data_IF_841937495412
#
_entry.id   IF_841937495412
#
_cell.length_a   1.000
_cell.length_b   1.000
_cell.length_c   1.000
_cell.angle_alpha   90.00
_cell.angle_beta   90.00
_cell.angle_gamma   90.00
#
_symmetry.space_group_name_H-M   'P 1'
#
loop_
_entity.id
_entity.type
_entity.pdbx_description
1 polymer ?
#
# COMPACT_ATOMS: atom_id res chain seq x y z
N UNK A 1 -6.68 -0.96 -17.01
CA UNK A 1 -7.84 -0.83 -16.06
C UNK A 1 -9.08 -1.94 -16.37
N UNK A 2 -9.49 -2.73 -16.29
CA UNK A 2 -10.65 -3.54 -16.71
C UNK A 2 -11.92 -2.62 -15.89
N UNK A 3 -13.11 -2.68 -17.16
CA UNK A 3 -14.12 -2.04 -16.98
C UNK A 3 -15.23 -2.49 -16.06
N UNK A 4 -15.74 -1.10 -15.41
CA UNK A 4 -16.58 -1.44 -14.24
C UNK A 4 -18.09 -2.07 -14.63
N UNK A 5 -18.40 -3.39 -14.38
CA UNK A 5 -19.45 -3.50 -14.39
C UNK A 5 -20.52 -3.84 -13.50
N UNK A 6 -21.82 -3.98 -14.14
CA UNK A 6 -22.92 -3.93 -13.15
C UNK A 6 -23.72 -5.52 -13.25
N UNK A 7 -23.47 -6.17 -11.52
CA UNK A 7 -24.95 -7.26 -11.64
C UNK A 7 -26.39 -6.36 -10.94
N UNK A 8 -27.67 -7.56 -11.41
CA UNK A 8 -28.73 -6.83 -10.81
C UNK A 8 -28.91 -7.79 -10.22
N UNK A 9 -29.54 -6.83 -8.76
CA UNK A 9 -29.76 -7.10 -7.23
C UNK A 9 -31.46 -6.44 -6.60
N UNK A 10 -31.98 -7.48 -6.64
CA UNK A 10 -33.10 -6.71 -5.71
C UNK A 10 -34.13 -5.34 -6.69
N UNK A 11 -33.62 -5.15 -7.84
CA UNK A 11 -33.66 -4.25 -8.67
C UNK A 11 -33.06 -2.75 -8.35
N UNK A 12 -31.90 -3.61 -8.02
CA UNK A 12 -30.65 -2.10 -7.94
C UNK A 12 -29.37 -3.33 -8.55
N UNK A 13 -28.89 -2.17 -9.74
CA UNK A 13 -27.41 -2.21 -10.11
C UNK A 13 -26.23 -2.12 -8.87
N UNK A 14 -25.60 -3.07 -9.12
CA UNK A 14 -24.37 -3.32 -8.00
C UNK A 14 -23.08 -2.99 -9.08
N UNK A 15 -22.10 -2.44 -8.75
CA UNK A 15 -21.09 -1.81 -9.61
C UNK A 15 -19.91 -3.24 -9.15
N UNK A 16 -19.94 -3.59 -9.70
CA UNK A 16 -18.47 -4.42 -9.39
C UNK A 16 -16.80 -4.41 -10.23
N UNK A 17 -15.76 -4.49 -10.44
CA UNK A 17 -14.66 -4.88 -11.05
C UNK A 17 -13.93 -6.31 -10.94
N UNK A 18 -13.32 -7.03 -11.73
CA UNK A 18 -12.88 -8.03 -11.99
C UNK A 18 -11.25 -7.78 -12.84
N UNK A 19 -10.28 -8.15 -11.81
CA UNK A 19 -8.87 -8.03 -12.47
C UNK A 19 -8.08 -9.10 -12.29
N UNK A 20 -7.80 -9.46 -13.17
CA UNK A 20 -6.97 -10.62 -13.30
C UNK A 20 -7.43 -12.15 -13.86
N UNK A 21 -6.80 -13.14 -14.33
CA UNK A 21 -7.72 -14.25 -14.78
C UNK A 21 -7.07 -15.48 -13.83
N UNK A 22 -7.99 -16.68 -13.98
CA UNK A 22 -8.30 -17.56 -13.49
C UNK A 22 -8.33 -17.86 -12.03
N UNK A 23 -8.53 -19.09 -11.54
CA UNK A 23 -8.64 -19.38 -9.95
C UNK A 23 -6.94 -19.06 -9.78
N UNK A 24 -7.02 -18.87 -8.04
CA UNK A 24 -8.33 -18.70 -7.03
C UNK A 24 -9.16 -17.54 -7.18
N UNK A 25 -10.68 -17.52 -7.34
CA UNK A 25 -11.04 -16.32 -7.06
C UNK A 25 -11.04 -15.72 -5.67
N UNK A 26 -10.69 -14.36 -5.58
CA UNK A 26 -10.60 -13.59 -4.45
C UNK A 26 -12.02 -12.59 -4.30
N UNK A 27 -12.88 -12.36 -3.50
CA UNK A 27 -13.55 -11.45 -2.93
C UNK A 27 -13.18 -10.34 -2.43
N UNK A 28 -13.64 -9.00 -2.35
CA UNK A 28 -13.21 -8.47 -1.17
C UNK A 28 -14.29 -7.74 -0.66
N UNK A 29 -14.54 -7.92 0.15
CA UNK A 29 -15.49 -7.57 0.99
C UNK A 29 -16.04 -5.75 1.50
N UNK A 30 -16.00 -4.91 0.50
CA UNK A 30 -16.00 -3.22 0.90
C UNK A 30 -16.33 -3.13 2.56
N UNK A 31 -16.13 -1.80 2.71
CA UNK A 31 -17.03 -1.55 4.13
C UNK A 31 -18.29 -0.61 3.53
N UNK A 32 -18.91 0.21 4.39
CA UNK A 32 -20.25 0.49 3.59
C UNK A 32 -19.85 1.87 2.51
N UNK A 33 -18.92 2.32 3.01
CA UNK A 33 -18.22 3.19 1.92
C UNK A 33 -17.20 3.00 1.20
N UNK A 34 -17.34 3.01 -0.25
CA UNK A 34 -16.49 2.22 -1.12
C UNK A 34 -16.17 3.28 -2.40
N UNK A 35 -15.70 3.32 -3.06
CA UNK A 35 -15.37 3.64 -4.61
C UNK A 35 -14.84 3.10 -5.63
N UNK A 36 -15.05 2.39 -6.65
CA UNK A 36 -14.19 1.12 -7.47
C UNK A 36 -13.23 2.06 -8.24
N UNK A 37 -13.96 3.59 -9.09
CA UNK A 37 -12.79 4.21 -9.52
C UNK A 37 -11.94 5.27 -8.46
N UNK A 38 -11.84 5.17 -7.36
CA UNK A 38 -10.89 6.16 -6.25
C UNK A 38 -10.50 5.06 -5.91
N UNK A 39 -10.31 3.90 -4.95
CA UNK A 39 -9.80 3.27 -4.52
C UNK A 39 -8.56 2.64 -4.86
N UNK A 40 -8.09 2.68 -6.20
CA UNK A 40 -6.81 2.11 -6.97
C UNK A 40 -5.89 3.56 -7.07
N UNK A 41 -6.24 4.15 -6.83
CA UNK A 41 -5.82 5.59 -6.75
C UNK A 41 -4.57 5.84 -5.65
N UNK A 42 -5.23 5.84 -4.62
CA UNK A 42 -4.51 4.88 -3.46
C UNK A 42 -3.29 4.41 -3.23
N UNK A 43 -1.78 4.81 -3.50
CA UNK A 43 -0.60 3.37 -3.74
C UNK A 43 -0.71 1.94 -3.25
N UNK A 44 -0.93 2.46 -1.71
CA UNK A 44 -0.95 1.14 -0.74
C UNK A 44 -2.31 0.10 -1.00
N UNK A 45 -3.40 0.94 -1.35
CA UNK A 45 -4.52 -0.16 -2.08
C UNK A 45 -4.11 -0.48 -3.20
N UNK A 46 -3.88 0.25 -4.37
CA UNK A 46 -3.45 -0.99 -5.36
C UNK A 46 -2.66 -1.45 -5.57
N UNK A 47 -1.46 -1.40 -4.49
CA UNK A 47 -0.50 -2.60 -4.20
C UNK A 47 -1.28 -3.81 -3.76
N UNK A 48 -1.90 -3.58 -2.91
CA UNK A 48 -2.66 -4.85 -2.39
C UNK A 48 -3.72 -5.15 -3.28
N UNK A 49 -4.27 -4.44 -4.41
CA UNK A 49 -5.13 -5.38 -5.46
C UNK A 49 -4.25 -6.03 -6.70
N UNK A 50 -3.03 -5.59 -6.70
CA UNK A 50 -1.78 -5.67 -7.12
C UNK A 50 -1.67 -7.49 -6.74
N UNK A 51 -1.31 -6.77 -5.41
CA UNK A 51 -1.14 -8.50 -4.45
C UNK A 51 -2.19 -9.66 -5.06
N UNK A 52 -3.29 -9.20 -4.09
CA UNK A 52 -4.03 -10.42 -4.61
C UNK A 52 -4.19 -10.98 -6.10
N UNK A 53 -4.43 -10.50 -7.24
CA UNK A 53 -4.45 -10.07 -8.75
C UNK A 53 -3.44 -11.02 -9.13
N UNK A 54 -1.98 -11.02 -8.35
CA UNK A 54 -0.60 -11.73 -8.82
C UNK A 54 -0.83 -13.14 -8.65
N UNK A 55 -2.05 -13.32 -7.95
CA UNK A 55 -1.90 -15.21 -7.77
C UNK A 55 -3.54 -15.65 -8.27
N UNK A 56 -4.46 -15.08 -8.37
CA UNK A 56 -5.78 -15.35 -8.78
C UNK A 56 -6.37 -13.80 -9.55
N UNK A 57 -7.93 -14.25 -9.16
CA UNK A 57 -8.68 -13.16 -10.03
C UNK A 57 -9.41 -12.28 -8.86
N UNK A 58 -9.86 -11.16 -8.67
CA UNK A 58 -9.99 -10.12 -7.61
C UNK A 58 -10.94 -9.46 -8.31
N UNK A 59 -11.86 -9.85 -7.36
CA UNK A 59 -13.18 -8.83 -7.66
C UNK A 59 -13.40 -7.71 -6.62
N UNK A 60 -13.35 -6.76 -6.63
CA UNK A 60 -13.77 -5.71 -5.75
C UNK A 60 -15.35 -5.24 -5.99
N UNK A 61 -16.18 -4.32 -5.45
CA UNK A 61 -17.70 -4.11 -5.78
C UNK A 61 -17.71 -2.87 -4.66
N UNK A 62 -18.92 -2.36 -5.17
CA UNK A 62 -19.31 -0.89 -4.17
C UNK A 62 -20.81 -1.32 -4.04
N UNK A 63 -20.65 -1.52 -2.29
CA UNK A 63 -22.34 -2.11 -1.95
C UNK A 63 -23.26 -1.26 -2.19
N UNK A 64 -24.54 -1.88 -2.57
CA UNK A 64 -25.89 -0.44 -2.35
C UNK A 64 -25.59 0.41 -1.87
N UNK A 65 -26.15 1.42 -2.30
CA UNK A 65 -25.68 2.53 -1.61
C UNK A 65 -24.18 3.69 -1.78
N UNK A 66 -23.65 2.53 -2.31
CA UNK A 66 -22.27 3.37 -1.86
C UNK A 66 -21.61 3.37 -3.59
N UNK A 67 -20.39 4.10 -3.53
CA UNK A 67 -19.71 4.51 -4.87
C UNK A 67 -20.30 4.05 -6.16
N UNK A 68 -20.17 2.98 -7.33
CA UNK A 68 -20.89 3.78 -7.95
C UNK A 68 -22.10 2.19 -8.52
N UNK A 69 -22.38 1.99 -7.36
CA UNK A 69 -23.43 1.23 -7.16
C UNK A 69 -24.44 1.87 -7.09
N UNK A 70 -26.12 1.59 -7.33
CA UNK A 70 -27.52 2.79 -7.32
C UNK A 70 -27.26 3.24 -6.08
N UNK A 71 -27.43 4.59 -6.04
CA UNK A 71 -27.86 5.38 -4.22
C UNK A 71 -28.94 5.84 -3.62
N UNK A 72 -29.88 5.12 -4.29
CA UNK A 72 -31.28 5.94 -4.54
C UNK A 72 -32.17 5.20 -3.68
N UNK A 73 -31.75 3.86 -3.06
CA UNK A 73 -32.54 2.88 -2.22
C UNK A 73 -32.38 2.62 -0.76
N UNK A 74 -31.64 3.60 -0.21
CA UNK A 74 -31.06 3.10 0.58
C UNK A 74 -29.76 2.22 0.81
N UNK A 75 -29.29 2.03 2.01
CA UNK A 75 -27.77 1.15 2.03
C UNK A 75 -28.01 -0.49 2.14
N UNK A 76 -29.46 -0.61 2.58
CA UNK A 76 -30.43 -1.92 2.27
C UNK A 76 -29.99 -2.95 3.67
N UNK A 77 -31.03 -4.17 3.63
CA UNK A 77 -30.56 -4.75 5.28
C UNK A 77 -29.28 -5.56 5.02
N UNK A 78 -28.81 -6.23 6.18
CA UNK A 78 -27.63 -7.26 6.03
C UNK A 78 -28.09 -8.17 5.09
N UNK A 79 -29.41 -8.85 5.02
CA UNK A 79 -29.57 -9.74 4.03
C UNK A 79 -30.05 -9.64 2.56
N UNK A 80 -29.83 -8.44 2.36
CA UNK A 80 -29.84 -7.83 1.02
C UNK A 80 -28.81 -7.72 0.44
N UNK A 81 -27.29 -7.56 1.83
CA UNK A 81 -26.43 -7.24 1.33
C UNK A 81 -25.69 -8.59 0.78
N UNK A 82 -26.10 -9.50 1.57
CA UNK A 82 -25.68 -11.00 1.21
C UNK A 82 -26.39 -11.36 -0.17
N UNK A 83 -27.69 -11.04 -0.78
CA UNK A 83 -28.06 -11.20 -1.65
C UNK A 83 -27.10 -10.17 -2.84
N UNK A 84 -26.56 -9.22 -2.73
CA UNK A 84 -25.94 -8.42 -3.51
C UNK A 84 -24.60 -9.42 -3.57
N UNK A 85 -23.93 -9.77 -3.02
CA UNK A 85 -22.75 -10.45 -3.11
C UNK A 85 -22.67 -11.38 -3.78
N UNK A 86 -23.72 -12.35 -4.16
CA UNK A 86 -23.97 -13.85 -4.42
C UNK A 86 -24.66 -13.20 -6.01
N UNK A 87 -24.91 -11.79 -5.89
CA UNK A 87 -25.71 -11.62 -7.71
C UNK A 87 -24.37 -11.20 -8.18
N UNK A 88 -23.42 -10.50 -7.53
CA UNK A 88 -21.97 -10.11 -8.54
C UNK A 88 -21.21 -11.23 -8.61
N UNK A 89 -21.06 -12.32 -7.60
CA UNK A 89 -20.17 -13.76 -7.88
C UNK A 89 -21.13 -14.26 -9.46
N UNK A 90 -22.33 -14.24 -9.36
CA UNK A 90 -23.20 -14.83 -11.01
C UNK A 90 -22.95 -13.83 -11.59
N UNK A 91 -22.94 -12.38 -11.77
CA UNK A 91 -22.97 -11.88 -13.12
C UNK A 91 -21.31 -12.24 -13.14
N UNK A 92 -20.15 -11.64 -12.58
CA UNK A 92 -18.55 -12.26 -13.06
C UNK A 92 -18.55 -13.52 -13.36
N UNK A 93 -19.26 -14.49 -13.56
CA UNK A 93 -19.01 -15.68 -13.41
C UNK A 93 -18.80 -16.68 -12.94
N UNK A 94 -18.58 -16.83 -11.69
CA UNK A 94 -17.65 -17.56 -10.69
C UNK A 94 -18.59 -18.31 -9.58
N UNK A 95 -18.38 -19.56 -9.59
CA UNK A 95 -18.91 -20.26 -8.66
C UNK A 95 -18.61 -20.56 -7.30
N UNK A 96 -17.45 -20.41 -7.36
CA UNK A 96 -16.73 -20.47 -5.83
C UNK A 96 -15.38 -19.49 -5.59
N UNK A 97 -15.55 -18.42 -4.45
CA UNK A 97 -14.49 -17.51 -4.34
C UNK A 97 -14.19 -17.82 -2.64
N UNK A 98 -12.43 -16.96 -2.60
CA UNK A 98 -12.38 -16.78 -1.09
C UNK A 98 -13.33 -15.40 -1.11
N UNK A 99 -13.62 -14.95 0.12
CA UNK A 99 -13.67 -13.66 0.95
C UNK A 99 -12.83 -12.88 1.80
N UNK A 100 -12.61 -12.21 1.91
CA UNK A 100 -11.64 -11.37 1.98
C UNK A 100 -12.42 -10.21 2.89
N UNK A 101 -12.58 -9.98 4.03
CA UNK A 101 -13.24 -8.71 5.07
C UNK A 101 -12.50 -8.21 5.83
N UNK A 102 -12.35 -7.18 6.15
CA UNK A 102 -12.00 -6.20 7.07
C UNK A 102 -13.02 -5.19 7.70
N UNK A 103 -12.69 -5.10 9.09
CA UNK A 103 -13.47 -4.18 10.41
C UNK A 103 -15.04 -4.29 9.80
N UNK A 104 -16.21 -3.84 9.78
CA UNK A 104 -17.19 -3.59 9.53
C UNK A 104 -17.69 -4.93 8.51
N UNK A 105 -17.12 -4.78 7.51
CA UNK A 105 -17.30 -5.55 6.40
C UNK A 105 -17.81 -7.14 6.69
N UNK A 106 -16.68 -7.91 7.49
CA UNK A 106 -16.55 -9.16 8.55
C UNK A 106 -18.47 -9.61 8.81
N UNK A 107 -19.08 -8.82 9.28
CA UNK A 107 -20.33 -9.17 9.43
C UNK A 107 -21.38 -9.65 8.53
N UNK A 108 -21.01 -9.34 7.36
CA UNK A 108 -21.33 -9.30 5.84
C UNK A 108 -20.87 -10.66 5.66
N UNK A 109 -19.55 -11.05 5.50
CA UNK A 109 -18.78 -11.59 5.31
C UNK A 109 -19.43 -13.36 5.90
N UNK A 110 -19.42 -13.34 7.45
CA UNK A 110 -19.95 -14.43 8.18
C UNK A 110 -21.27 -14.96 7.81
N UNK A 111 -22.00 -13.74 7.50
CA UNK A 111 -23.68 -13.89 6.86
C UNK A 111 -23.69 -14.46 5.33
N UNK A 112 -22.88 -14.03 4.53
CA UNK A 112 -22.68 -15.24 3.79
C UNK A 112 -21.99 -16.29 4.05
N UNK A 113 -20.96 -16.09 4.42
CA UNK A 113 -20.22 -17.79 4.70
C UNK A 113 -21.39 -19.01 5.54
N UNK A 114 -22.17 -17.94 6.03
CA UNK A 114 -23.01 -19.12 6.93
C UNK A 114 -24.08 -19.55 6.32
N UNK A 115 -25.03 -18.72 5.17
CA UNK A 115 -26.11 -18.75 4.38
C UNK A 115 -25.62 -19.44 2.62
N UNK A 116 -24.39 -19.55 2.57
CA UNK A 116 -24.36 -19.68 1.25
C UNK A 116 -22.87 -20.36 1.05
N UNK A 117 -22.36 -21.32 2.17
CA UNK A 117 -21.41 -22.34 2.01
C UNK A 117 -20.78 -22.95 0.96
N UNK A 118 -21.61 -22.98 -0.06
CA UNK A 118 -21.69 -23.76 -1.05
C UNK A 118 -20.84 -22.96 -1.93
N UNK A 119 -20.86 -21.36 -1.97
CA UNK A 119 -20.28 -19.98 -2.81
C UNK A 119 -19.23 -19.97 -2.58
N UNK A 120 -18.47 -19.98 -0.92
CA UNK A 120 -17.22 -19.78 -0.61
C UNK A 120 -16.41 -20.87 0.11
N UNK A 121 -14.87 -20.69 -0.88
CA UNK A 121 -14.15 -21.62 -0.74
C UNK A 121 -13.38 -21.56 0.65
N UNK A 122 -13.29 -20.41 0.85
CA UNK A 122 -12.57 -19.83 2.20
C UNK A 122 -12.89 -18.74 2.67
N UNK A 123 -12.98 -18.21 3.99
CA UNK A 123 -13.52 -17.39 4.45
C UNK A 123 -11.81 -16.52 5.41
N UNK A 124 -11.71 -15.47 5.07
CA UNK A 124 -10.58 -14.45 5.31
C UNK A 124 -10.62 -12.94 6.30
N UNK A 125 -10.83 -13.09 7.45
CA UNK A 125 -11.21 -12.13 8.29
C UNK A 125 -9.35 -11.20 8.80
N UNK A 126 -9.95 -10.13 9.11
CA UNK A 126 -8.75 -9.22 9.14
C UNK A 126 -8.88 -8.00 10.29
N UNK A 127 -8.71 -7.87 11.44
CA UNK A 127 -9.15 -6.94 12.20
C UNK A 127 -10.43 -6.56 12.26
N UNK A 128 -10.86 -7.51 12.54
CA UNK A 128 -12.69 -7.80 12.20
C UNK A 128 -13.23 -7.70 14.10
N UNK A 129 -14.63 -7.73 13.78
CA UNK A 129 -15.65 -7.66 15.08
C UNK A 129 -16.77 -8.25 15.20
N UNK A 130 -17.57 -8.81 16.16
CA UNK A 130 -18.58 -9.45 15.40
C UNK A 130 -19.81 -8.71 15.81
N UNK A 131 -19.73 -7.77 16.68
CA UNK A 131 -20.54 -7.12 16.66
C UNK A 131 -19.83 -5.61 17.53
N UNK A 132 -20.52 -4.90 17.23
CA UNK A 132 -20.28 -3.01 17.47
C UNK A 132 -20.94 -2.43 18.76
N UNK A 133 -21.17 -3.62 19.79
CA UNK A 133 -21.68 -2.95 21.30
C UNK A 133 -20.92 -4.13 22.47
N UNK A 134 -20.46 -3.43 23.65
CA UNK A 134 -20.30 -4.62 24.90
C UNK A 134 -21.13 -5.25 24.91
N UNK A 135 -21.07 -6.76 25.26
CA UNK A 135 -21.68 -7.87 25.77
C UNK A 135 -21.26 -8.75 27.11
N UNK A 136 -22.04 -9.69 27.86
CA UNK A 136 -21.33 -10.30 28.39
C UNK A 136 -19.62 -10.99 28.12
N UNK A 137 -20.15 -11.75 27.49
CA UNK A 137 -18.97 -12.39 26.78
C UNK A 137 -18.40 -11.65 25.95
N UNK A 138 -18.47 -10.58 25.43
CA UNK A 138 -17.99 -9.31 24.60
C UNK A 138 -17.52 -8.21 25.13
N UNK A 139 -16.43 -8.32 26.39
CA UNK A 139 -16.45 -7.08 27.23
C UNK A 139 -15.85 -5.91 26.35
N UNK A 140 -15.04 -6.11 25.51
CA UNK A 140 -13.75 -4.92 25.13
C UNK A 140 -14.71 -4.31 23.72
N UNK A 141 -15.51 -4.51 23.06
CA UNK A 141 -16.64 -3.83 22.41
C UNK A 141 -16.90 -2.84 23.00
N UNK A 142 -16.96 -1.32 22.63
CA UNK A 142 -17.50 0.26 23.58
C UNK A 142 -18.66 -0.23 23.73
N UNK A 143 -19.34 0.80 24.86
CA UNK A 143 -20.42 0.91 25.74
C UNK A 143 -20.95 1.29 24.22
N UNK A 144 -22.55 1.30 24.68
CA UNK A 144 -23.60 1.77 23.10
C UNK A 144 -23.26 3.11 23.14
N UNK A 145 -23.37 4.12 24.55
CA UNK A 145 -22.71 5.42 24.45
C UNK A 145 -21.23 5.72 23.88
N UNK A 146 -20.45 5.11 23.89
CA UNK A 146 -19.26 5.25 23.12
C UNK A 146 -18.99 4.80 21.83
N UNK A 147 -20.20 3.70 21.17
CA UNK A 147 -20.14 3.74 20.04
C UNK A 147 -20.71 4.91 19.53
N UNK A 148 -21.85 5.52 19.83
CA UNK A 148 -22.94 6.49 19.66
C UNK A 148 -21.82 7.70 19.54
N UNK A 149 -21.06 8.37 20.40
CA UNK A 149 -20.20 9.21 20.08
C UNK A 149 -19.04 8.81 19.15
N UNK A 150 -18.56 7.96 18.78
CA UNK A 150 -17.63 7.48 17.96
C UNK A 150 -18.28 7.82 16.51
N UNK A 151 -19.46 7.37 16.58
CA UNK A 151 -20.42 7.39 15.12
C UNK A 151 -20.82 8.74 14.92
N UNK A 152 -20.64 9.38 15.57
CA UNK A 152 -21.45 10.66 15.66
C UNK A 152 -19.98 11.88 15.12
N UNK A 153 -19.21 11.35 15.70
CA UNK A 153 -17.84 11.96 15.30
C UNK A 153 -17.66 11.54 13.35
N UNK A 154 -17.98 10.53 13.37
CA UNK A 154 -17.81 9.60 12.30
C UNK A 154 -18.17 10.90 11.26
N UNK A 155 -20.25 11.04 11.36
CA UNK A 155 -20.61 11.35 10.51
C UNK A 155 -20.80 12.68 10.44
N UNK A 156 -19.88 13.78 11.33
CA UNK A 156 -20.14 15.20 11.34
C UNK A 156 -18.94 15.51 10.47
N UNK A 157 -17.87 15.00 10.52
CA UNK A 157 -16.24 14.86 9.94
C UNK A 157 -16.39 14.25 8.56
N UNK A 158 -17.25 13.79 8.27
CA UNK A 158 -17.15 13.03 7.09
C UNK A 158 -17.23 13.68 5.80
N UNK A 159 -16.30 13.54 4.64
CA UNK A 159 -15.55 14.40 4.44
C UNK A 159 -14.82 15.52 4.20
N UNK A 160 -14.13 15.70 5.84
CA UNK A 160 -13.63 16.86 5.67
C UNK A 160 -11.84 16.66 6.03
N UNK A 161 -11.43 17.58 5.93
CA UNK A 161 -9.82 17.50 5.66
C UNK A 161 -8.72 16.70 7.18
N UNK A 162 -9.84 17.20 8.62
CA UNK A 162 -9.55 16.50 9.88
C UNK A 162 -10.26 15.22 9.86
N UNK A 163 -11.20 14.54 9.42
CA UNK A 163 -11.05 13.22 8.90
C UNK A 163 -10.20 12.68 7.95
N UNK A 164 -10.06 13.03 6.90
CA UNK A 164 -9.53 12.53 5.97
C UNK A 164 -7.94 12.19 6.58
N UNK A 165 -7.26 13.36 7.43
CA UNK A 165 -6.28 13.17 8.07
C UNK A 165 -6.17 12.20 8.70
N UNK A 166 -6.90 11.38 9.38
CA UNK A 166 -6.58 10.41 10.47
C UNK A 166 -7.12 9.28 9.40
N UNK A 167 -7.70 9.17 8.51
CA UNK A 167 -8.69 8.28 7.98
C UNK A 167 -6.80 7.58 6.85
N UNK A 168 -6.03 8.47 6.40
CA UNK A 168 -4.58 8.36 5.21
C UNK A 168 -3.54 8.07 6.68
N UNK A 169 -3.71 8.32 8.35
CA UNK A 169 -2.88 8.00 8.75
C UNK A 169 -1.70 9.13 8.87
N UNK A 170 -1.95 9.80 8.77
CA UNK A 170 -0.72 10.78 8.37
C UNK A 170 -0.05 11.34 7.11
N UNK A 171 -0.44 10.58 5.77
CA UNK A 171 -0.23 11.05 4.93
C UNK A 171 -0.10 12.46 4.57
N UNK A 172 0.73 12.39 3.49
CA UNK A 172 0.93 13.76 2.81
C UNK A 172 -0.15 14.56 2.00
N UNK A 173 -0.29 15.87 2.18
CA UNK A 173 -1.33 16.50 1.48
C UNK A 173 -2.22 16.21 0.31
N UNK A 174 -1.42 15.28 -0.39
CA UNK A 174 -2.20 14.35 -1.77
C UNK A 174 -3.15 13.42 -1.59
N UNK A 175 -2.30 12.57 -0.34
CA UNK A 175 -3.33 11.48 0.43
C UNK A 175 -4.43 12.01 1.14
N UNK A 176 -4.28 13.26 1.73
CA UNK A 176 -5.38 13.99 2.50
C UNK A 176 -6.28 14.39 1.03
N UNK A 177 -6.16 15.02 0.40
CA UNK A 177 -6.73 15.49 -0.82
C UNK A 177 -8.18 14.21 -0.88
N UNK A 178 -7.00 13.16 -1.37
CA UNK A 178 -7.68 11.80 -2.06
C UNK A 178 -8.56 11.60 -0.50
N UNK A 179 -8.52 11.65 0.20
CA UNK A 179 -9.48 10.92 1.01
C UNK A 179 -10.49 11.69 1.15
N UNK A 180 -10.43 13.17 1.39
CA UNK A 180 -11.63 14.17 1.17
C UNK A 180 -12.17 13.41 0.17
N UNK A 181 -11.30 13.57 -1.38
CA UNK A 181 -12.51 13.08 -2.63
C UNK A 181 -13.22 11.76 -1.98
N UNK A 182 -12.71 10.74 -1.85
CA UNK A 182 -13.14 8.94 -1.53
C UNK A 182 -14.18 9.42 -0.76
N UNK A 183 -13.96 10.21 0.20
CA UNK A 183 -15.29 9.78 1.51
C UNK A 183 -16.60 10.48 0.24
N UNK A 184 -16.34 11.55 -0.02
CA UNK A 184 -17.65 12.60 -0.51
C UNK A 184 -18.31 11.84 -1.33
N UNK A 185 -17.40 10.83 -2.40
CA UNK A 185 -17.99 10.07 -3.44
C UNK A 185 -17.92 8.62 -3.03
N UNK A 186 -17.40 8.02 -2.23
CA UNK A 186 -17.70 6.89 -1.71
C UNK A 186 -19.49 6.64 -0.83
N UNK A 187 -19.92 7.32 0.06
CA UNK A 187 -21.08 7.52 0.82
C UNK A 187 -21.98 8.67 0.90
N UNK A 188 -23.03 9.50 0.92
CA UNK A 188 -23.56 10.67 1.07
C UNK A 188 -23.66 10.31 2.88
N UNK A 189 -23.87 11.72 3.21
CA UNK A 189 -23.81 11.43 5.12
C UNK A 189 -25.06 10.77 5.37
N UNK A 190 -26.37 11.09 4.89
CA UNK A 190 -27.37 10.23 5.15
C UNK A 190 -27.55 8.86 5.19
N UNK A 191 -26.94 8.36 4.21
CA UNK A 191 -26.67 7.11 3.74
C UNK A 191 -25.67 6.04 4.77
N UNK A 192 -24.65 7.07 5.71
CA UNK A 192 -23.37 6.36 6.40
C UNK A 192 -24.92 6.51 7.88
N UNK A 193 -25.75 7.63 8.11
CA UNK A 193 -26.34 7.42 9.32
C UNK A 193 -27.26 5.85 9.31
N UNK A 194 -28.14 5.71 8.29
CA UNK A 194 -28.74 4.64 8.22
C UNK A 194 -27.54 3.01 8.07
N UNK A 195 -26.76 3.26 7.45
CA UNK A 195 -25.59 1.91 7.72
C UNK A 195 -25.45 1.52 8.78
N UNK A 196 -24.68 2.68 9.58
CA UNK A 196 -24.50 2.62 10.71
C UNK A 196 -25.59 2.37 12.16
N UNK A 197 -26.67 2.19 11.55
CA UNK A 197 -28.14 2.50 12.52
C UNK A 197 -28.23 0.69 12.24
N UNK A 198 -28.13 0.07 11.06
CA UNK A 198 -28.14 -1.38 10.96
C UNK A 198 -26.95 -1.87 11.95
N UNK A 199 -25.73 -1.64 11.44
CA UNK A 199 -24.78 -1.88 11.92
C UNK A 199 -24.76 -1.84 13.62
N UNK A 200 -25.53 -0.94 13.73
CA UNK A 200 -25.70 -0.95 15.90
C UNK A 200 -26.16 -2.32 16.49
N UNK A 201 -27.40 -2.36 15.54
CA UNK A 201 -28.32 -3.70 15.44
C UNK A 201 -27.45 -5.18 15.25
N UNK A 202 -26.74 -5.17 14.51
CA UNK A 202 -25.41 -6.42 13.65
C UNK A 202 -25.19 -6.81 14.98
N UNK A 203 -25.52 -8.50 15.01
CA UNK A 203 -24.18 -9.10 16.49
C UNK A 203 -24.63 -10.60 15.49
N UNK A 204 -23.41 -10.90 15.55
CA UNK A 204 -23.13 -12.29 14.53
C UNK A 204 -22.11 -13.15 15.02
N UNK A 205 -22.03 -12.89 16.55
CA UNK A 205 -21.74 -13.72 17.53
C UNK A 205 -21.87 -15.27 17.12
N UNK A 206 -23.14 -15.31 17.64
CA UNK A 206 -24.25 -16.70 17.26
C UNK A 206 -24.13 -17.66 16.26
N UNK A 207 -23.92 -16.76 15.42
CA UNK A 207 -23.17 -17.32 14.08
C UNK A 207 -21.90 -17.78 13.31
N UNK A 208 -21.38 -17.20 14.23
CA UNK A 208 -19.70 -18.05 14.65
C UNK A 208 -19.34 -19.46 14.22
N UNK A 209 -20.18 -20.09 15.19
CA UNK A 209 -20.37 -21.37 15.08
C UNK A 209 -21.02 -22.34 14.16
N UNK A 210 -21.51 -21.41 13.39
CA UNK A 210 -22.25 -22.12 11.40
C UNK A 210 -21.45 -22.14 10.79
N UNK A 211 -20.08 -21.77 10.70
CA UNK A 211 -19.32 -21.19 9.81
C UNK A 211 -18.40 -22.80 9.74
N UNK A 212 -19.05 -23.59 8.24
CA UNK A 212 -18.12 -24.73 7.87
C UNK A 212 -17.33 -24.75 7.03
N UNK A 213 -17.01 -23.42 6.22
CA UNK A 213 -15.42 -22.87 5.66
C UNK A 213 -14.79 -22.84 6.23
N UNK A 214 -13.03 -23.49 5.34
CA UNK A 214 -12.29 -23.28 6.30
C UNK A 214 -11.56 -21.50 6.58
N UNK A 215 -11.55 -21.36 7.79
CA UNK A 215 -11.59 -19.69 7.97
C UNK A 215 -10.12 -19.16 8.57
N UNK A 216 -9.49 -18.14 7.92
CA UNK A 216 -8.29 -17.08 8.33
C UNK A 216 -8.44 -16.40 9.21
N UNK A 217 -8.50 -16.04 10.46
CA UNK A 217 -8.61 -14.86 11.16
C UNK A 217 -7.20 -14.75 11.54
N UNK A 218 -7.00 -13.04 11.10
CA UNK A 218 -5.99 -12.15 10.89
C UNK A 218 -6.19 -10.95 12.15
N UNK A 219 -5.03 -10.71 12.73
CA UNK A 219 -5.19 -9.30 13.83
C UNK A 219 -3.79 -8.54 14.38
N UNK A 220 -3.78 -7.29 14.07
CA UNK A 220 -2.05 -6.79 14.98
C UNK A 220 -2.78 -6.59 15.97
N UNK A 221 -1.18 -6.93 16.98
CA UNK A 221 -1.62 -6.77 18.15
C UNK A 221 -1.83 -5.76 18.82
N UNK A 222 -1.39 -4.77 18.02
CA UNK A 222 -1.54 -2.83 18.49
C UNK A 222 -2.50 -1.94 17.42
N UNK A 223 -3.49 -2.88 17.13
CA UNK A 223 -4.36 -2.44 16.40
C UNK A 223 -5.31 -1.00 16.70
N UNK A 224 -5.44 -0.16 16.55
CA UNK A 224 -5.67 1.31 17.25
C UNK A 224 -7.21 1.45 17.05
N UNK A 225 -7.73 0.73 16.14
CA UNK A 225 -9.31 0.96 15.49
C UNK A 225 -10.21 -0.61 16.46
N UNK A 226 -9.66 -1.61 16.31
CA UNK A 226 -10.52 -2.59 16.74
C UNK A 226 -9.16 -3.26 17.19
N UNK A 227 -9.61 -3.63 19.11
CA UNK A 227 -8.90 -4.29 19.44
C UNK A 227 -8.80 -5.99 19.19
N UNK A 228 -7.38 -6.53 19.47
CA UNK A 228 -6.96 -7.54 19.42
C UNK A 228 -7.60 -8.77 19.92
N UNK A 229 -9.01 -8.81 20.83
CA UNK A 229 -8.85 -9.56 21.52
C UNK A 229 -10.47 -9.66 20.77
N UNK A 230 -10.93 -8.87 19.76
CA UNK A 230 -12.05 -9.39 18.85
C UNK A 230 -12.23 -10.37 17.69
N UNK A 231 -10.69 -10.30 17.05
CA UNK A 231 -10.40 -11.31 16.97
C UNK A 231 -9.42 -12.76 17.23
N UNK A 232 -8.91 -12.40 18.01
CA UNK A 232 -9.16 -13.50 19.41
C UNK A 232 -10.37 -14.56 19.48
N UNK A 233 -11.58 -13.68 19.83
CA UNK A 233 -12.85 -14.37 20.07
C UNK A 233 -13.52 -15.08 18.96
N UNK A 234 -13.60 -13.90 17.47
CA UNK A 234 -14.01 -14.85 16.22
C UNK A 234 -13.20 -15.81 15.91
N UNK A 235 -12.39 -15.90 16.22
CA UNK A 235 -11.24 -17.67 16.01
C UNK A 235 -11.63 -18.44 17.13
N UNK A 236 -12.02 -17.95 18.26
CA UNK A 236 -12.23 -19.19 19.20
C UNK A 236 -13.61 -19.65 18.97
N UNK A 237 -14.80 -18.92 18.30
CA UNK A 237 -15.51 -19.81 18.01
C UNK A 237 -16.02 -20.10 16.76
N UNK A 238 -15.41 -20.26 15.62
CA UNK A 238 -15.48 -20.46 14.86
C UNK A 238 -14.35 -21.61 14.73
N UNK A 239 -15.47 -23.04 14.44
CA UNK A 239 -14.64 -24.41 14.31
C UNK A 239 -13.24 -24.45 12.98
N UNK A 240 -12.54 -24.86 13.62
CA UNK A 240 -10.87 -25.33 13.01
C UNK A 240 -10.58 -23.83 12.19
N UNK A 241 -10.86 -22.63 12.67
CA UNK A 241 -10.57 -21.22 12.05
C UNK A 241 -8.61 -21.83 12.75
N UNK A 242 -7.89 -20.82 11.86
CA UNK A 242 -6.63 -20.57 11.72
C UNK A 242 -6.47 -18.86 12.58
N UNK A 243 -5.74 -18.74 13.35
CA UNK A 243 -5.57 -17.51 14.29
C UNK A 243 -4.18 -17.17 13.94
N UNK A 244 -3.81 -15.93 13.44
CA UNK A 244 -2.35 -15.23 13.36
C UNK A 244 -2.51 -13.76 13.75
N UNK A 245 -1.68 -13.39 14.71
CA UNK A 245 -1.58 -11.96 14.80
C UNK A 245 0.19 -11.38 14.51
N UNK A 246 0.23 -10.58 14.20
CA UNK A 246 1.33 -9.49 13.59
C UNK A 246 1.35 -8.46 14.60
N UNK A 247 2.43 -8.49 14.82
CA UNK A 247 3.04 -6.84 15.02
C UNK A 247 2.79 -5.51 14.22
N UNK A 248 2.60 -4.55 15.05
CA UNK A 248 2.13 -2.90 14.06
C UNK A 248 0.97 -2.87 14.83
N UNK A 249 0.43 -1.67 14.54
CA UNK A 249 -1.36 -0.76 14.80
C UNK A 249 -1.82 -0.47 13.57
N UNK A 250 -1.50 -0.35 12.13
CA UNK A 250 -1.91 -0.52 11.45
C UNK A 250 -3.70 -1.56 10.98
N UNK A 251 -4.67 -0.51 11.11
CA UNK A 251 -5.82 -1.24 11.27
C UNK A 251 -6.30 -1.37 9.56
N UNK A 252 -5.87 -0.48 9.09
CA UNK A 252 -6.00 -0.82 7.62
C UNK A 252 -5.26 -1.59 7.02
N UNK A 253 -5.53 -3.11 6.24
CA UNK A 253 -4.57 -4.20 5.71
C UNK A 253 -3.65 -3.97 4.62
N UNK A 254 -3.84 -3.11 4.15
CA UNK A 254 -3.44 -2.02 2.68
C UNK A 254 -2.13 -1.73 2.92
N UNK A 255 -2.45 -0.64 4.47
CA UNK A 255 -1.01 -0.07 5.04
C UNK A 255 0.04 -1.04 6.12
N UNK A 256 0.80 -0.10 6.06
CA UNK A 256 2.28 -0.98 6.39
C UNK A 256 2.66 -2.09 6.03
N UNK A 257 3.38 -2.90 6.59
CA UNK A 257 3.78 -4.62 5.96
C UNK A 257 2.84 -5.49 5.37
N UNK A 258 1.85 -5.03 3.86
CA UNK A 258 1.18 -5.96 3.18
C UNK A 258 2.07 -7.36 2.69
N UNK A 259 3.15 -7.51 2.54
CA UNK A 259 4.21 -8.12 2.28
C UNK A 259 3.51 -9.34 2.91
N UNK A 260 3.64 -9.34 4.26
CA UNK A 260 3.40 -10.86 5.65
C UNK A 260 2.10 -10.74 5.35
N UNK A 261 0.82 -10.10 5.47
CA UNK A 261 -0.43 -10.06 5.25
C UNK A 261 -0.80 -10.98 4.34
N UNK A 262 0.17 -10.30 2.89
CA UNK A 262 -0.68 -11.35 1.48
C UNK A 262 0.25 -12.30 1.35
N UNK A 263 1.13 -12.67 2.17
CA UNK A 263 2.03 -13.94 2.10
C UNK A 263 0.49 -14.94 3.12
N UNK A 264 0.63 -15.25 4.31
CA UNK A 264 -0.67 -15.65 4.91
C UNK A 264 -2.09 -16.11 4.23
N UNK A 265 -2.14 -14.71 3.10
CA UNK A 265 -3.39 -15.36 2.25
C UNK A 265 -3.22 -16.14 1.51
N UNK A 266 -2.05 -15.45 1.02
CA UNK A 266 -1.93 -16.53 -0.59
C UNK A 266 -1.30 -17.98 -0.12
N UNK A 267 -0.60 -18.27 0.89
CA UNK A 267 -0.34 -19.54 1.55
C UNK A 267 -1.91 -19.94 1.99
N UNK A 268 -2.53 -19.34 2.57
CA UNK A 268 -4.20 -20.11 2.99
C UNK A 268 -4.70 -20.19 1.59
N UNK A 269 -5.35 -19.24 1.01
CA UNK A 269 -6.01 -19.90 -0.29
C UNK A 269 -5.13 -20.96 -1.46
N UNK A 270 -4.20 -20.57 -1.50
CA UNK A 270 -3.44 -21.43 -2.53
C UNK A 270 -2.50 -22.94 -2.13
N UNK A 271 -2.35 -22.85 -0.85
CA UNK A 271 -1.87 -24.39 0.02
C UNK A 271 -0.37 -24.14 -0.30
N UNK A 272 0.01 -23.14 -1.03
CA UNK A 272 1.76 -22.61 -1.67
C UNK A 272 1.49 -21.14 -1.29
N UNK A 273 3.52 -21.29 -0.49
CA UNK A 273 3.64 -19.56 -0.46
C UNK A 273 4.78 -19.51 -1.77
N UNK A 274 4.18 -18.15 -2.31
CA UNK A 274 5.22 -18.50 -3.30
C UNK A 274 6.33 -17.75 -2.50
N UNK A 275 7.79 -17.88 -2.36
CA UNK A 275 8.64 -16.95 -1.79
C UNK A 275 8.56 -15.98 -1.61
N UNK A 276 7.87 -14.61 -1.23
CA UNK A 276 7.99 -13.32 -1.29
C UNK A 276 9.56 -12.91 -0.15
N UNK A 277 10.69 -13.38 -0.58
CA UNK A 277 11.51 -13.15 -0.18
C UNK A 277 12.03 -11.63 -0.88
N UNK A 278 12.65 -10.37 0.34
CA UNK A 278 12.65 -9.35 -0.22
C UNK A 278 13.03 -9.60 -2.16
N UNK A 279 12.74 -8.77 -2.87
CA UNK A 279 12.88 -9.50 -4.38
C UNK A 279 14.11 -8.88 -4.96
N UNK A 280 15.26 -9.54 -4.70
CA UNK A 280 16.35 -9.13 -5.06
C UNK A 280 16.53 -8.54 -6.80
N UNK A 281 16.27 -7.57 -7.03
CA UNK A 281 15.95 -7.12 -8.00
C UNK A 281 17.40 -6.36 -8.45
N UNK A 282 17.90 -6.45 -9.58
CA UNK A 282 19.36 -6.42 -10.51
C UNK A 282 18.70 -4.80 -10.40
N UNK A 283 19.18 -3.63 -10.42
CA UNK A 283 18.82 -1.99 -10.14
C UNK A 283 20.17 -1.57 -10.18
N UNK A 284 20.19 -0.07 -11.41
CA UNK A 284 21.32 0.57 -10.88
C UNK A 284 20.80 1.81 -10.00
N UNK A 285 21.85 2.05 -8.89
CA UNK A 285 21.33 3.19 -7.84
C UNK A 285 22.28 4.31 -7.82
N UNK A 286 21.76 5.63 -7.77
CA UNK A 286 22.43 6.45 -7.99
C UNK A 286 21.99 7.29 -6.61
N UNK A 287 23.74 8.03 -6.08
CA UNK A 287 23.40 8.59 -4.34
C UNK A 287 24.23 9.90 -5.10
N UNK A 288 23.46 11.07 -4.61
CA UNK A 288 23.72 12.38 -4.87
C UNK A 288 23.85 12.81 -3.29
N UNK A 289 25.17 13.84 -3.28
CA UNK A 289 25.39 14.63 -2.07
C UNK A 289 26.00 15.59 -2.12
N UNK A 290 25.74 17.39 -1.59
CA UNK A 290 25.77 18.53 -2.20
C UNK A 290 27.22 18.93 -1.15
N UNK A 291 28.42 19.26 -2.28
CA UNK A 291 29.64 19.46 -1.56
C UNK A 291 29.68 20.90 -0.86
N UNK A 292 30.39 20.59 0.74
CA UNK A 292 29.99 21.24 1.28
C UNK A 292 29.02 22.21 1.80
N UNK A 293 27.96 21.64 2.10
CA UNK A 293 26.70 21.04 2.69
C UNK A 293 26.46 22.30 3.71
N UNK A 294 27.41 21.98 5.22
CA UNK A 294 27.48 22.33 6.21
C UNK A 294 28.11 23.84 5.97
N UNK A 295 29.24 24.07 5.43
CA UNK A 295 29.75 25.43 5.10
C UNK A 295 28.41 26.54 4.18
N UNK A 296 27.85 25.93 3.13
CA UNK A 296 26.93 26.62 3.02
C UNK A 296 25.92 27.19 3.92
N UNK A 297 24.97 25.81 4.24
CA UNK A 297 24.42 26.37 5.53
C UNK A 297 24.80 27.57 6.08
N UNK A 298 25.92 27.62 6.89
CA UNK A 298 26.40 28.70 7.37
C UNK A 298 26.47 29.66 7.29
N UNK A 299 27.11 30.13 5.83
CA UNK A 299 27.02 31.17 5.15
C UNK A 299 25.50 31.74 4.76
N UNK A 300 24.34 30.72 4.19
CA UNK A 300 23.39 31.23 3.50
C UNK A 300 22.03 31.68 5.11
N UNK A 301 22.30 31.13 5.78
CA UNK A 301 21.40 30.71 7.22
C UNK A 301 20.31 30.21 6.62
N UNK A 302 19.58 29.31 7.84
CA UNK A 302 18.54 28.07 7.72
C UNK A 302 17.56 28.46 6.47
N UNK A 303 17.16 29.72 6.38
CA UNK A 303 16.03 30.43 5.53
C UNK A 303 16.14 30.04 4.41
N UNK A 304 17.43 30.75 4.07
CA UNK A 304 17.97 30.54 2.60
C UNK A 304 18.49 29.06 2.37
N UNK A 305 19.15 28.49 3.18
CA UNK A 305 19.10 27.12 3.35
C UNK A 305 18.17 26.10 2.81
N UNK A 306 17.22 26.34 3.45
CA UNK A 306 15.85 25.36 2.92
C UNK A 306 15.40 25.92 1.64
N UNK A 307 15.30 27.03 1.16
CA UNK A 307 14.78 27.25 -0.32
C UNK A 307 15.98 26.55 -1.22
N UNK A 308 17.04 26.67 -1.44
CA UNK A 308 18.00 26.50 -1.85
C UNK A 308 18.01 24.24 -1.85
N UNK A 309 17.43 24.09 -0.80
CA UNK A 309 17.12 22.28 -0.89
C UNK A 309 16.25 22.60 -1.38
N UNK A 310 14.98 23.10 -1.13
CA UNK A 310 14.12 23.11 -1.98
C UNK A 310 14.25 22.88 -3.37
N UNK A 311 14.32 24.23 -3.88
CA UNK A 311 15.03 23.91 -5.75
C UNK A 311 15.83 22.80 -5.97
N UNK A 312 16.59 22.20 -5.06
CA UNK A 312 18.08 21.14 -5.64
C UNK A 312 17.41 19.87 -5.24
N UNK A 313 16.10 19.74 -4.28
CA UNK A 313 15.00 18.66 -4.84
C UNK A 313 14.46 18.61 -5.51
N UNK A 314 13.85 19.78 -6.16
CA UNK A 314 12.70 19.49 -7.48
C UNK A 314 13.80 19.23 -8.42
N UNK A 315 15.08 20.22 -8.72
CA UNK A 315 15.58 19.99 -9.54
C UNK A 315 16.10 18.24 -9.98
N UNK A 316 16.63 17.48 -8.90
CA UNK A 316 16.91 16.37 -8.75
C UNK A 316 15.66 15.20 -8.92
N UNK A 317 14.72 15.67 -8.76
CA UNK A 317 13.39 14.46 -9.30
C UNK A 317 12.82 14.95 -10.55
N UNK A 318 13.08 15.63 -11.01
CA UNK A 318 12.63 16.62 -12.46
C UNK A 318 13.86 15.77 -13.20
N UNK A 319 15.04 15.54 -13.07
CA UNK A 319 16.25 15.28 -13.74
C UNK A 319 16.21 13.75 -13.86
N UNK A 320 15.79 12.65 -12.46
CA UNK A 320 15.11 11.55 -12.18
C UNK A 320 14.52 10.67 -13.15
N UNK A 321 12.94 11.41 -13.08
CA UNK A 321 12.11 11.13 -13.15
C UNK A 321 11.83 11.35 -15.03
N UNK A 322 12.75 12.18 -15.36
CA UNK A 322 12.64 12.35 -16.89
C UNK A 322 13.71 11.51 -17.35
N UNK A 323 14.70 11.12 -16.97
CA UNK A 323 15.12 10.15 -17.24
C UNK A 323 14.87 8.23 -16.73
N UNK A 324 13.63 8.46 -16.44
CA UNK A 324 12.98 6.77 -15.78
C UNK A 324 13.61 6.50 -15.35
N UNK A 325 13.92 6.94 -14.07
CA UNK A 325 14.21 6.58 -12.72
C UNK A 325 13.19 6.96 -12.10
N UNK A 326 13.52 6.37 -10.66
CA UNK A 326 12.65 6.70 -9.46
C UNK A 326 13.18 6.85 -8.25
N UNK A 327 13.00 8.52 -7.79
CA UNK A 327 13.39 8.85 -6.99
C UNK A 327 13.02 7.64 -5.38
N UNK A 328 14.14 7.65 -4.92
CA UNK A 328 13.86 6.92 -3.44
C UNK A 328 13.52 7.48 -2.34
N UNK A 329 14.54 8.52 -1.77
CA UNK A 329 14.43 9.15 -0.72
C UNK A 329 15.60 10.49 -1.31
N UNK A 330 15.76 11.51 0.22
CA UNK A 330 16.41 12.23 0.33
C UNK A 330 16.86 12.05 1.63
N UNK A 331 18.39 12.59 1.25
CA UNK A 331 18.82 12.22 2.96
C UNK A 331 19.52 13.64 3.80
N UNK A 332 19.41 14.54 3.26
CA UNK A 332 18.87 16.03 3.92
C UNK A 332 19.77 16.51 2.71
N UNK A 333 21.12 16.75 2.58
CA UNK A 333 21.52 17.08 1.67
C UNK A 333 22.00 16.21 0.19
N UNK A 334 21.47 14.89 0.76
CA UNK A 334 21.68 14.39 -0.90
C UNK A 334 20.27 13.28 -1.12
N UNK A 335 20.87 12.48 -2.07
CA UNK A 335 19.57 11.02 -2.66
C UNK A 335 19.74 10.29 -3.32
N UNK A 336 18.69 9.09 -3.04
CA UNK A 336 19.42 8.04 -3.62
C UNK A 336 18.04 7.83 -4.44
N UNK A 337 18.39 7.38 -5.89
CA UNK A 337 17.13 7.08 -6.88
C UNK A 337 17.56 5.45 -7.43
N UNK A 338 16.85 4.97 -8.11
CA UNK A 338 16.77 3.99 -8.50
C UNK A 338 16.23 4.07 -10.45
N UNK A 339 17.13 3.02 -10.79
CA UNK A 339 17.15 3.60 -12.39
C UNK A 339 17.46 1.89 -13.15
N UNK A 340 16.34 1.27 -14.05
CA UNK A 340 16.92 0.03 -14.53
C UNK A 340 18.19 -0.01 -15.65
N UNK A 341 17.97 1.04 -16.10
CA UNK A 341 19.53 1.24 -17.24
C UNK A 341 20.35 1.79 -16.86
N UNK A 342 21.14 1.39 -16.45
CA UNK A 342 22.84 2.34 -16.27
C UNK A 342 23.22 3.35 -17.06
N UNK A 343 22.85 3.50 -18.13
CA UNK A 343 23.16 4.61 -19.05
C UNK A 343 21.84 5.63 -19.06
N UNK A 344 21.05 5.35 -18.66
CA UNK A 344 19.63 6.17 -18.07
C UNK A 344 20.08 7.01 -16.59
N UNK A 345 20.65 6.10 -15.48
CA UNK A 345 21.66 6.47 -14.43
C UNK A 345 22.29 7.58 -14.71
N UNK A 346 23.51 7.23 -15.49
CA UNK A 346 24.74 8.28 -16.01
C UNK A 346 23.98 9.57 -16.63
N UNK A 347 23.17 9.76 -17.56
CA UNK A 347 22.54 10.50 -18.27
C UNK A 347 22.00 11.58 -16.95
N UNK A 348 20.94 10.93 -16.60
CA UNK A 348 20.38 11.70 -15.25
C UNK A 348 21.24 12.68 -14.15
N UNK A 349 22.13 11.79 -13.77
CA UNK A 349 23.16 12.29 -12.92
C UNK A 349 24.32 13.54 -13.89
N UNK A 350 24.52 13.61 -15.07
CA UNK A 350 24.88 14.56 -15.80
C UNK A 350 23.86 15.79 -15.80
N UNK A 351 22.67 15.36 -15.83
CA UNK A 351 21.32 16.47 -16.16
C UNK A 351 21.79 17.02 -14.96
N UNK A 352 22.09 16.68 -13.35
CA UNK A 352 21.67 17.03 -12.60
C UNK A 352 22.73 17.84 -12.33
N UNK A 353 24.11 17.53 -12.41
CA UNK A 353 25.04 18.38 -12.07
C UNK A 353 24.84 19.40 -12.89
N UNK A 354 24.39 19.30 -14.16
CA UNK A 354 24.25 21.01 -14.68
C UNK A 354 23.08 21.51 -14.24
N UNK A 355 22.21 20.79 -13.94
CA UNK A 355 21.15 21.79 -13.23
C UNK A 355 21.43 22.26 -12.07
N UNK A 356 22.04 21.92 -11.03
CA UNK A 356 22.28 22.15 -9.95
C UNK A 356 23.24 23.48 -10.17
N UNK A 357 24.54 22.86 -11.01
CA UNK A 357 25.25 24.53 -11.27
C UNK A 357 24.55 25.69 -11.36
N UNK A 358 23.17 25.68 -11.58
CA UNK A 358 22.79 27.06 -11.93
C UNK A 358 22.41 27.36 -10.41
N UNK A 359 22.42 26.61 -9.55
CA UNK A 359 21.35 26.96 -8.48
C UNK A 359 23.07 27.26 -7.21
N UNK A 360 24.10 27.31 -8.33
CA UNK A 360 25.66 27.86 -7.41
C UNK A 360 25.89 27.07 -6.24
N UNK A 361 25.61 25.66 -6.79
CA UNK A 361 26.09 24.39 -5.96
C UNK A 361 26.85 23.48 -6.90
N UNK A 362 27.15 22.52 -6.22
CA UNK A 362 28.11 21.31 -6.80
C UNK A 362 27.59 20.41 -6.11
N UNK A 363 27.21 19.09 -6.87
CA UNK A 363 27.57 17.64 -6.41
C UNK A 363 28.37 17.23 -6.54
N UNK A 364 28.45 15.83 -5.87
CA UNK A 364 29.47 14.67 -6.34
C UNK A 364 28.03 13.41 -6.75
N UNK A 365 28.36 12.68 -7.12
CA UNK A 365 27.50 11.55 -7.79
C UNK A 365 28.38 10.18 -7.44
N UNK A 366 27.15 9.00 -7.52
CA UNK A 366 28.11 7.54 -7.26
C UNK A 366 26.87 6.46 -7.75
N UNK A 367 27.33 5.57 -8.96
CA UNK A 367 26.38 5.42 -9.98
C UNK A 367 27.25 3.60 -10.12
N UNK A 368 26.27 2.78 -8.99
CA UNK A 368 26.43 1.43 -9.06
C UNK A 368 25.30 0.23 -9.42
N UNK A 369 25.17 -0.24 -9.90
CA UNK A 369 24.46 -1.74 -10.80
C UNK A 369 24.66 -3.09 -9.83
N UNK A 370 23.62 -3.57 -8.86
CA UNK A 370 23.54 -4.98 -8.49
C UNK A 370 22.66 -5.12 -8.20
N UNK A 371 22.98 -6.39 -7.31
CA UNK A 371 21.16 -6.90 -6.71
C UNK A 371 20.83 -5.79 -5.40
N UNK A 372 19.25 -5.41 -5.34
CA UNK A 372 18.65 -4.61 -4.63
C UNK A 372 17.89 -5.24 -3.62
N UNK A 373 17.84 -4.90 -2.40
CA UNK A 373 16.73 -5.80 -1.74
C UNK A 373 15.04 -4.62 -1.84
N UNK A 374 14.17 -5.12 -2.47
CA UNK A 374 13.05 -4.23 -2.93
C UNK A 374 12.40 -3.81 -1.29
N UNK A 375 12.14 -3.06 -0.68
CA UNK A 375 11.17 -2.88 0.50
C UNK A 375 10.22 -1.61 0.59
N UNK A 376 9.17 -2.25 0.02
CA UNK A 376 7.65 -1.51 -0.91
C UNK A 376 9.21 -0.18 -1.63
N UNK A 377 8.22 1.27 -0.87
CA UNK A 377 9.18 2.35 -1.49
C UNK A 377 10.87 2.55 -1.50
N UNK A 378 11.34 1.79 -0.54
CA UNK A 378 13.11 1.79 -0.09
C UNK A 378 13.59 0.67 -0.94
N UNK A 379 14.69 0.58 -1.01
CA UNK A 379 15.51 0.13 -1.41
C UNK A 379 16.90 -0.40 -0.31
N UNK A 380 17.41 -1.47 0.21
CA UNK A 380 18.22 -2.33 0.69
C UNK A 380 19.33 -2.94 -0.03
N UNK A 381 20.16 -3.97 1.04
CA UNK A 381 21.25 -4.68 0.28
C UNK A 381 22.72 -4.17 0.33
N UNK A 382 23.73 -4.73 0.14
CA UNK A 382 25.15 -4.10 -0.31
C UNK A 382 25.22 -3.49 -1.41
N UNK A 383 24.24 -3.16 -2.13
CA UNK A 383 24.38 -2.44 -3.55
C UNK A 383 24.51 -1.03 -3.10
N UNK A 384 23.14 -0.74 -2.10
CA UNK A 384 23.04 0.61 -1.58
C UNK A 384 23.87 1.18 -0.75
N UNK A 385 24.49 0.34 0.00
CA UNK A 385 26.24 0.18 0.74
C UNK A 385 27.06 0.89 -0.29
N UNK A 386 27.80 0.10 -1.31
CA UNK A 386 28.59 0.27 -2.11
C UNK A 386 28.10 1.77 -3.25
N UNK A 387 27.02 1.91 -3.52
CA UNK A 387 26.87 3.52 -4.42
C UNK A 387 27.05 4.24 -3.17
N UNK A 388 26.96 3.96 -2.42
CA UNK A 388 26.98 5.43 -1.07
C UNK A 388 28.50 5.50 -1.33
N UNK A 389 29.08 4.26 -1.10
CA UNK A 389 30.77 4.10 -1.13
C UNK A 389 31.84 4.92 -2.24
N UNK A 390 30.73 4.51 -3.29
CA UNK A 390 31.26 5.16 -5.01
C UNK A 390 30.93 6.67 -4.51
N UNK A 391 30.15 6.74 -4.57
CA UNK A 391 29.95 8.65 -4.42
C UNK A 391 30.95 9.45 -3.09
N UNK A 392 30.69 9.16 -2.40
CA UNK A 392 31.89 9.65 -1.43
C UNK A 392 33.36 9.53 -1.87
N UNK A 393 33.61 8.97 -2.85
CA UNK A 393 35.19 8.86 -3.29
C UNK A 393 35.23 9.87 -4.75
N UNK A 394 33.92 10.33 -4.88
CA UNK A 394 33.66 11.63 -6.34
C UNK A 394 34.37 12.33 -5.45
N UNK A 395 34.63 13.33 -6.42
CA UNK A 395 35.10 14.84 -6.79
C UNK A 395 34.13 15.95 -6.64
N UNK A 396 33.51 17.18 -6.41
CA UNK A 396 32.92 18.28 -6.64
C UNK A 396 32.37 18.03 -8.27
N UNK A 397 31.58 17.98 -8.63
CA UNK A 397 30.79 17.81 -10.18
C UNK A 397 31.12 16.35 -10.70
N UNK A 398 31.59 15.39 -10.16
CA UNK A 398 32.40 14.26 -10.74
C UNK A 398 31.29 13.40 -10.71
N UNK A 399 31.20 12.35 -11.35
CA UNK A 399 29.94 10.85 -11.77
C UNK A 399 31.46 9.60 -11.62
N UNK A 400 31.23 9.21 -10.65
CA UNK A 400 32.03 8.27 -10.01
C UNK A 400 30.88 6.47 -10.70
N UNK A 401 31.29 5.42 -10.80
CA UNK A 401 30.80 4.48 -11.18
C UNK A 401 31.53 3.23 -10.44
N UNK A 402 31.26 2.21 -10.32
CA UNK A 402 31.84 1.01 -9.84
C UNK A 402 31.84 0.57 -10.91
N UNK A 403 32.59 -1.00 -10.89
CA UNK A 403 33.09 -1.54 -11.84
C UNK A 403 32.45 -2.61 -12.35
N UNK A 404 30.74 -2.70 -12.03
CA UNK A 404 29.71 -3.40 -12.85
C UNK A 404 29.38 -2.75 -13.75
N UNK A 405 29.59 -1.02 -13.63
CA UNK A 405 28.70 -0.58 -14.72
C UNK A 405 29.03 -0.47 -15.68
N UNK A 406 30.22 -0.25 -16.73
CA UNK A 406 30.93 0.17 -17.87
C UNK A 406 30.83 -1.19 -18.50
N UNK A 407 30.64 -2.48 -18.88
CA UNK A 407 30.66 -3.35 -19.11
C UNK A 407 28.67 -3.24 -19.75
N UNK A 408 27.83 -2.95 -18.85
CA UNK A 408 26.63 -3.18 -18.88
C UNK A 408 26.11 -2.18 -19.79
N UNK A 409 26.84 -0.94 -20.29
CA UNK A 409 26.78 0.16 -21.62
C UNK A 409 28.04 -0.10 -22.46
N UNK A 410 28.43 -1.08 -22.69
CA UNK A 410 28.92 -1.04 -23.99
C UNK A 410 28.34 -0.95 -25.00
N UNK A 411 28.44 -0.28 -25.78
CA UNK A 411 28.20 0.42 -27.50
C UNK A 411 27.28 1.61 -27.57
N UNK A 412 27.23 2.06 -26.00
CA UNK A 412 27.00 3.43 -25.58
C UNK A 412 28.04 4.76 -26.21
N UNK A 413 27.63 6.04 -25.87
CA UNK A 413 28.68 6.81 -26.62
C UNK A 413 29.10 7.63 -24.97
N UNK A 414 29.26 6.61 -23.70
CA UNK A 414 29.70 7.19 -22.55
C UNK A 414 31.23 6.74 -22.54
N UNK A 415 31.88 7.55 -21.83
CA UNK A 415 33.85 7.14 -22.19
C UNK A 415 33.69 7.44 -20.14
N UNK A 416 34.50 6.16 -20.03
CA UNK A 416 35.35 5.95 -18.70
C UNK A 416 36.54 5.82 -18.92
N UNK A 417 36.75 7.05 -17.59
CA UNK A 417 38.27 6.96 -16.91
C UNK A 417 38.28 6.17 -15.48
N UNK A 418 39.62 5.64 -15.98
CA UNK A 418 40.41 4.77 -14.46
C UNK A 418 40.52 5.94 -13.59
N UNK A 419 40.06 5.69 -12.49
CA UNK A 419 40.42 6.35 -11.03
C UNK A 419 41.44 5.46 -10.13
N UNK A 420 41.64 4.24 -10.66
CA UNK A 420 42.39 2.84 -9.75
C UNK A 420 41.61 2.71 -8.64
N UNK A 421 42.60 1.56 -8.10
CA UNK A 421 41.60 0.80 -6.79
C UNK A 421 41.39 2.12 -5.45
N UNK A 422 40.30 1.68 -4.77
CA UNK A 422 39.40 2.34 -3.86
C UNK A 422 38.86 1.41 -2.91
N UNK A 423 40.11 1.34 -1.41
CA UNK A 423 39.15 1.08 -0.27
C UNK A 423 37.79 1.93 0.08
N UNK A 424 36.74 1.13 -0.27
CA UNK A 424 34.87 1.29 0.11
C UNK A 424 35.09 1.16 1.63
N UNK A 425 34.34 1.76 2.07
CA UNK A 425 34.43 1.84 4.10
C UNK A 425 33.78 0.22 4.06
N UNK A 426 33.73 -0.82 4.72
CA UNK A 426 32.65 -1.46 5.55
C UNK A 426 32.61 -2.73 3.91
N UNK A 427 33.18 -2.37 2.98
CA UNK A 427 33.30 -3.46 1.62
C UNK A 427 34.79 -3.73 1.65
N UNK A 428 34.64 -5.65 1.33
CA UNK A 428 36.26 -5.90 1.12
C UNK A 428 36.78 -6.28 0.14
N UNK A 429 37.61 -5.89 -0.44
CA UNK A 429 38.75 -6.02 -1.05
C UNK A 429 38.91 -4.48 -1.77
N UNK A 430 39.52 -4.60 -2.69
CA UNK A 430 39.97 -2.75 -3.54
C UNK A 430 39.32 -3.02 -4.62
N UNK A 431 38.52 -1.47 -4.47
CA UNK A 431 37.59 -1.35 -5.83
C UNK A 431 38.10 -0.76 -6.76
N UNK A 432 38.01 -0.87 -8.38
CA UNK A 432 38.09 0.09 -9.28
C UNK A 432 37.47 0.64 -9.74
N UNK A 433 37.43 1.96 -9.42
CA UNK A 433 36.48 2.96 -9.64
C UNK A 433 36.89 3.78 -11.11
N UNK A 434 36.06 4.65 -11.75
CA UNK A 434 36.15 5.06 -13.25
C UNK A 434 35.38 6.18 -12.92
N UNK A 435 35.87 7.74 -13.14
CA UNK A 435 35.14 8.62 -13.14
C UNK A 435 34.29 8.64 -15.09
N UNK A 436 33.04 9.33 -15.19
CA UNK A 436 32.49 9.38 -16.44
C UNK A 436 32.62 10.48 -17.20
N UNK A 437 33.56 10.58 -18.15
CA UNK A 437 33.61 11.85 -19.12
C UNK A 437 32.47 12.49 -19.96
#
# INVERSE_FOLDING_TARGET
>A
MSDVEYATSGGANIAYRAVGTGPPNVMLVPLWFSNLDLLPEFPSIASGLQGFSSFGRVITWDRRGAGLSDRGRGPGTMDQGVEDLIAVLDAAGVEQTALFAFNESSMLAVLVAVKHPERISRLILYGSYATTVRKDDYPWAPTEEERDEQVDFLIQGWGSYQMAQILVAGGDDRAVEWGMRWMRNSVSRDMLVEAYEILAEADVRDRLPEIVVPTLVMHRTGDLNVPVQNGRYIASKIPGARYVEFGGSEHVPFLGDWDTIAGEIEEFVTGSRKPRGHERVLATIVFTDIVSSTERATELGDARWRSLLDEYDQETREQTEGHGGRLVKFTGDGSLACFDSPGNAIRSAKAMIAAVRRLGIEIRVGVHTGEVEARGDDVGGIAVHIGARVMAAAGPSEVFVSPAVPPLVTGSQIVFEDRGPHALKGVEGEWKLYSVG
#
